data_IF_851927050613
#
_entry.id   IF_851927050613
#
_cell.length_a   1.000
_cell.length_b   1.000
_cell.length_c   1.000
_cell.angle_alpha   90.00
_cell.angle_beta   90.00
_cell.angle_gamma   90.00
#
_symmetry.space_group_name_H-M   'P 1'
#
loop_
_entity.id
_entity.type
_entity.pdbx_description
1 polymer ?
#
# COMPACT_ATOMS: atom_id res chain seq x y z
N UNK A 1 -19.83 -3.16 10.83
CA UNK A 1 -19.35 -4.04 12.16
C UNK A 1 -20.69 -5.51 11.64
N UNK A 2 -20.16 -6.91 11.02
CA UNK A 2 -20.68 -7.43 11.00
C UNK A 2 -20.50 -8.89 12.22
N UNK A 3 -21.24 -9.46 12.80
CA UNK A 3 -21.26 -10.73 13.85
C UNK A 3 -21.89 -11.61 13.37
N UNK A 4 -21.32 -12.56 13.60
CA UNK A 4 -22.03 -13.85 13.15
C UNK A 4 -23.14 -14.26 13.94
N UNK A 5 -23.60 -15.54 13.81
CA UNK A 5 -24.70 -16.15 14.66
C UNK A 5 -24.22 -16.92 16.05
N UNK A 6 -22.84 -16.83 16.27
CA UNK A 6 -22.37 -17.99 17.25
C UNK A 6 -21.65 -16.27 18.07
N UNK A 7 -21.66 -15.02 17.49
CA UNK A 7 -21.13 -13.79 18.11
C UNK A 7 -19.61 -13.81 18.11
N UNK A 8 -19.33 -13.92 16.74
CA UNK A 8 -18.03 -13.60 16.55
C UNK A 8 -17.98 -12.30 15.35
N UNK A 9 -16.79 -11.48 15.73
CA UNK A 9 -16.78 -10.54 14.67
C UNK A 9 -16.11 -10.50 13.63
N UNK A 10 -16.65 -10.86 12.39
CA UNK A 10 -15.83 -10.42 11.24
C UNK A 10 -15.30 -9.29 10.35
N UNK A 11 -15.35 -8.68 11.07
CA UNK A 11 -14.67 -6.92 11.13
C UNK A 11 -14.01 -6.48 11.87
N UNK A 12 -12.80 -5.94 12.11
CA UNK A 12 -12.20 -5.04 12.59
C UNK A 12 -11.73 -4.09 11.11
N UNK A 13 -12.28 -3.19 10.47
CA UNK A 13 -11.91 -1.92 10.20
C UNK A 13 -10.95 -1.17 11.04
N UNK A 14 -9.43 -1.03 10.65
CA UNK A 14 -8.54 -0.75 11.44
C UNK A 14 -9.36 0.66 12.21
N UNK A 15 -9.55 0.14 13.26
CA UNK A 15 -10.04 1.02 14.24
C UNK A 15 -9.29 2.55 14.07
N UNK A 16 -9.87 3.60 13.52
CA UNK A 16 -9.16 4.64 13.77
C UNK A 16 -8.38 5.18 14.71
N UNK A 17 -9.13 5.14 16.17
CA UNK A 17 -8.52 5.41 17.50
C UNK A 17 -7.66 4.86 17.91
N UNK A 18 -7.16 3.92 17.00
CA UNK A 18 -5.50 3.19 17.72
C UNK A 18 -4.35 3.33 16.14
N UNK A 19 -4.55 3.61 14.84
CA UNK A 19 -3.93 3.32 13.96
C UNK A 19 -3.46 4.80 13.30
N UNK A 20 -4.23 5.60 13.65
CA UNK A 20 -3.54 7.26 13.13
C UNK A 20 -2.91 7.60 14.36
N UNK A 21 -3.32 7.32 15.60
CA UNK A 21 -2.35 7.77 16.91
C UNK A 21 -0.66 7.16 16.74
N UNK A 22 -0.92 5.47 16.50
CA UNK A 22 0.10 4.81 16.82
C UNK A 22 1.01 5.46 15.29
N UNK A 23 0.70 5.78 14.23
CA UNK A 23 1.57 6.21 13.50
C UNK A 23 1.93 7.96 13.49
N UNK A 24 0.97 8.36 14.34
CA UNK A 24 1.55 9.65 14.98
C UNK A 24 2.32 9.58 15.98
N UNK A 25 1.99 8.62 17.21
CA UNK A 25 2.78 9.02 18.31
C UNK A 25 3.96 7.98 18.36
N UNK A 26 3.83 6.95 17.51
CA UNK A 26 4.88 5.76 17.33
C UNK A 26 5.88 6.20 16.92
N UNK A 27 5.09 6.26 15.07
CA UNK A 27 6.03 6.54 13.74
C UNK A 27 6.01 8.11 13.80
N UNK A 28 5.60 8.85 14.50
CA UNK A 28 5.76 10.18 14.37
C UNK A 28 5.38 10.59 12.76
N UNK A 29 4.55 10.12 11.96
CA UNK A 29 4.53 10.55 10.58
C UNK A 29 2.87 10.85 10.56
N UNK A 30 3.17 11.89 10.46
CA UNK A 30 1.58 12.34 10.10
C UNK A 30 0.79 12.53 8.34
N UNK A 31 2.01 12.61 7.62
CA UNK A 31 1.07 12.20 6.45
C UNK A 31 0.67 11.11 6.03
N UNK A 32 1.65 10.39 6.35
CA UNK A 32 1.15 8.43 6.42
C UNK A 32 0.19 8.31 7.05
N UNK A 33 -0.58 9.14 8.28
CA UNK A 33 -1.44 8.55 8.90
C UNK A 33 -2.53 9.14 8.33
N UNK A 34 -2.43 10.30 7.61
CA UNK A 34 -3.62 11.22 6.81
C UNK A 34 -3.98 10.06 5.70
N UNK A 35 -2.91 9.72 5.31
CA UNK A 35 -3.01 8.84 3.77
C UNK A 35 -3.59 6.83 3.79
N UNK A 36 -3.64 6.79 5.35
CA UNK A 36 -3.83 5.60 6.17
C UNK A 36 -5.56 5.77 6.47
N UNK A 37 -5.89 7.02 6.77
CA UNK A 37 -6.91 7.39 7.11
C UNK A 37 -8.10 7.83 6.02
N UNK A 38 -7.35 8.07 4.72
CA UNK A 38 -7.96 8.29 3.35
C UNK A 38 -8.47 7.04 2.96
N UNK A 39 -7.54 6.55 2.40
CA UNK A 39 -7.80 4.69 2.12
C UNK A 39 -8.44 3.98 2.99
N UNK A 40 -8.74 4.00 3.96
CA UNK A 40 -9.57 3.75 5.78
C UNK A 40 -11.21 4.21 5.51
N UNK A 41 -11.27 5.26 4.50
CA UNK A 41 -12.52 6.18 4.07
C UNK A 41 -12.70 6.66 5.53
N UNK A 42 -12.01 7.39 6.32
CA UNK A 42 -12.08 8.15 7.61
C UNK A 42 -12.27 9.24 7.49
N UNK A 43 -13.55 9.37 7.60
CA UNK A 43 -14.65 10.71 7.27
C UNK A 43 -13.78 12.00 8.63
N UNK A 44 -13.28 13.00 7.98
CA UNK A 44 -13.30 14.36 8.95
C UNK A 44 -11.46 14.33 9.47
N UNK A 45 -10.68 12.79 9.36
CA UNK A 45 -9.27 13.02 9.81
C UNK A 45 -8.47 14.13 9.34
N UNK A 46 -8.98 15.02 7.78
CA UNK A 46 -8.45 15.99 7.46
C UNK A 46 -8.05 17.59 8.44
N UNK A 47 -8.90 17.45 9.62
CA UNK A 47 -8.42 18.60 10.35
C UNK A 47 -7.59 18.52 11.42
N UNK A 48 -6.91 17.15 11.38
CA UNK A 48 -5.86 16.38 12.35
C UNK A 48 -4.29 16.71 11.92
N UNK A 49 -4.58 17.47 10.24
CA UNK A 49 -3.44 17.94 9.42
C UNK A 49 -3.75 19.31 8.49
N UNK A 50 -4.77 20.32 9.27
CA UNK A 50 -4.23 21.28 9.05
C UNK A 50 -3.28 22.10 8.77
N UNK A 51 -3.22 22.88 8.22
CA UNK A 51 -1.59 23.84 7.99
C UNK A 51 -1.77 24.57 8.52
N UNK A 52 -2.67 24.83 9.82
CA UNK A 52 -2.47 26.03 10.64
C UNK A 52 -2.62 25.11 11.80
N UNK A 53 -1.00 24.27 12.50
CA UNK A 53 -1.36 23.66 13.41
C UNK A 53 -0.71 24.89 14.41
N UNK A 54 -1.43 25.34 15.75
CA UNK A 54 -0.48 26.34 16.55
C UNK A 54 1.14 25.64 16.83
N UNK A 55 1.90 26.58 16.47
CA UNK A 55 3.41 26.40 16.50
C UNK A 55 4.15 24.80 16.94
N UNK A 56 4.17 24.42 17.39
CA UNK A 56 4.54 23.03 17.09
C UNK A 56 4.72 22.02 16.21
N UNK A 57 4.33 21.59 15.03
CA UNK A 57 4.34 20.79 14.19
C UNK A 57 5.79 20.52 13.65
N UNK A 58 6.39 19.41 13.53
CA UNK A 58 7.75 18.89 12.93
C UNK A 58 7.39 19.51 11.63
N UNK A 59 8.59 19.83 10.77
CA UNK A 59 8.83 19.44 9.21
C UNK A 59 8.93 18.25 9.00
N UNK A 60 7.78 17.90 8.27
CA UNK A 60 7.84 16.17 7.56
C UNK A 60 8.09 16.03 6.28
N UNK A 61 9.07 15.59 5.93
CA UNK A 61 9.41 14.59 4.93
C UNK A 61 8.63 14.75 3.25
N UNK A 62 9.36 15.43 2.33
CA UNK A 62 8.81 15.58 1.59
C UNK A 62 8.43 14.36 -0.05
N UNK A 63 8.49 13.52 -0.04
CA UNK A 63 8.58 12.63 -0.79
C UNK A 63 8.16 11.19 -0.66
N UNK A 64 6.98 10.26 -0.61
CA UNK A 64 6.60 9.07 0.06
C UNK A 64 7.22 7.86 -1.29
N UNK A 65 8.01 7.79 -1.89
CA UNK A 65 8.52 6.81 -2.89
C UNK A 65 8.31 5.21 -2.19
N UNK A 66 8.07 4.22 -3.40
CA UNK A 66 7.63 3.03 -2.98
C UNK A 66 8.61 2.37 -1.93
N UNK A 67 9.96 3.04 -2.39
CA UNK A 67 11.33 2.42 -1.11
C UNK A 67 11.07 2.93 0.00
N UNK A 68 10.57 4.43 0.22
CA UNK A 68 10.23 4.61 1.42
C UNK A 68 8.88 3.52 2.46
N UNK A 69 8.28 3.74 1.80
CA UNK A 69 7.22 2.98 2.32
C UNK A 69 7.29 1.12 2.63
N UNK A 70 8.44 0.91 1.65
CA UNK A 70 8.90 -0.45 1.88
C UNK A 70 9.69 -0.54 2.79
N UNK A 71 10.44 -0.05 3.18
CA UNK A 71 11.33 0.82 4.38
C UNK A 71 10.40 1.01 5.70
N UNK A 72 9.49 1.52 5.55
CA UNK A 72 8.42 1.36 6.60
C UNK A 72 7.91 0.29 7.23
N UNK A 73 7.34 -0.53 6.02
CA UNK A 73 6.51 -1.84 6.44
C UNK A 73 7.95 -2.67 7.03
N UNK A 74 9.14 -2.95 6.63
CA UNK A 74 10.33 -3.97 6.98
C UNK A 74 10.11 -3.04 8.70
N UNK A 75 10.09 -2.11 8.91
CA UNK A 75 10.06 -1.49 10.38
C UNK A 75 9.06 -1.72 10.97
N UNK A 76 8.02 -1.81 10.67
CA UNK A 76 6.41 -2.22 11.22
C UNK A 76 6.51 -3.60 11.52
N UNK A 77 7.17 -4.62 10.65
CA UNK A 77 7.30 -5.88 10.72
C UNK A 77 7.72 -6.20 11.82
N UNK A 78 9.22 -5.45 12.15
CA UNK A 78 10.41 -5.70 13.47
C UNK A 78 9.97 -5.35 14.37
N UNK A 79 9.17 -4.82 14.54
CA UNK A 79 8.38 -4.04 15.99
C UNK A 79 7.28 -5.21 16.27
N UNK A 80 6.90 -6.22 15.40
CA UNK A 80 5.80 -6.94 15.83
C UNK A 80 4.40 -6.64 15.13
N UNK A 81 4.15 -4.98 14.35
CA UNK A 81 3.26 -4.73 13.96
C UNK A 81 3.13 -5.44 12.25
N UNK A 82 2.63 -6.75 12.48
CA UNK A 82 2.49 -7.10 11.38
C UNK A 82 1.36 -6.69 10.22
N UNK A 83 0.01 -6.46 10.86
CA UNK A 83 -0.64 -5.82 10.13
C UNK A 83 -0.24 -4.59 9.56
N UNK A 84 -0.13 -3.60 10.13
CA UNK A 84 0.50 -2.37 9.41
C UNK A 84 1.71 -2.71 8.35
N UNK A 85 2.58 -3.75 8.61
CA UNK A 85 3.47 -3.62 7.38
C UNK A 85 2.43 -4.63 6.40
N UNK A 86 2.03 -5.32 6.11
CA UNK A 86 0.63 -5.84 5.35
C UNK A 86 -0.05 -4.81 4.76
N UNK A 87 -0.60 -3.90 4.89
CA UNK A 87 -1.16 -2.56 4.79
C UNK A 87 -0.32 -2.08 3.81
N UNK A 88 1.00 -1.82 4.82
CA UNK A 88 2.42 -0.14 3.93
C UNK A 88 3.19 -1.35 3.15
N UNK A 89 3.04 -2.98 2.37
CA UNK A 89 3.37 -3.30 1.43
C UNK A 89 2.70 -3.13 0.14
N UNK A 90 1.41 -3.06 0.34
CA UNK A 90 0.13 -2.83 -0.31
C UNK A 90 0.42 -1.77 -1.10
N UNK A 91 0.51 -0.46 -0.18
CA UNK A 91 0.37 0.77 -0.80
C UNK A 91 1.74 1.06 -1.06
N UNK A 92 2.91 0.12 -1.03
CA UNK A 92 4.14 0.08 -1.79
C UNK A 92 4.52 -0.25 -3.08
N UNK A 93 3.44 -1.43 -3.69
CA UNK A 93 3.30 -2.05 -4.73
C UNK A 93 2.41 -0.87 -5.28
N UNK A 94 1.25 -0.11 -4.96
CA UNK A 94 0.02 0.06 -5.12
C UNK A 94 0.70 1.87 -6.22
N UNK A 95 2.25 2.40 -5.35
CA UNK A 95 2.49 3.52 -5.83
C UNK A 95 4.09 3.43 -6.54
N UNK A 96 4.32 1.86 -6.83
CA UNK A 96 5.20 1.50 -7.50
C UNK A 96 4.88 1.38 -8.83
N UNK A 97 3.46 1.54 -9.09
CA UNK A 97 2.64 1.03 -9.99
C UNK A 97 2.24 2.41 -10.78
N UNK A 98 2.01 3.12 -9.92
CA UNK A 98 1.14 4.62 -10.02
C UNK A 98 2.66 5.29 -10.97
N UNK A 99 3.62 5.03 -9.94
CA UNK A 99 5.16 5.77 -10.72
C UNK A 99 5.58 5.26 -11.78
N UNK A 100 5.78 3.86 -12.35
CA UNK A 100 5.54 3.24 -13.19
C UNK A 100 4.76 4.18 -14.39
N UNK A 101 3.27 4.24 -14.14
CA UNK A 101 2.88 4.53 -15.11
C UNK A 101 3.26 6.16 -15.37
N UNK A 102 3.35 7.29 -14.58
CA UNK A 102 3.68 8.20 -14.44
C UNK A 102 4.75 8.76 -15.35
N UNK A 103 6.14 7.69 -14.75
CA UNK A 103 7.50 7.83 -15.70
C UNK A 103 7.50 7.74 -16.94
N UNK A 104 6.59 6.90 -17.25
CA UNK A 104 5.83 6.32 -18.81
C UNK A 104 4.77 7.10 -19.18
N UNK A 105 4.58 8.00 -18.57
CA UNK A 105 3.01 9.09 -19.34
C UNK A 105 2.12 8.38 -19.91
N UNK A 106 1.82 7.18 -19.26
CA UNK A 106 0.45 6.05 -19.71
C UNK A 106 -0.26 6.54 -20.00
N UNK A 107 -1.68 6.56 -20.61
CA UNK A 107 -2.85 7.29 -20.36
C UNK A 107 -3.70 5.75 -19.32
N UNK A 108 -3.89 5.44 -18.39
CA UNK A 108 -4.44 4.24 -18.07
C UNK A 108 -4.80 4.95 -16.19
N UNK A 109 -6.07 4.28 -16.29
CA UNK A 109 -6.49 4.75 -15.23
C UNK A 109 -7.04 3.34 -14.28
N UNK A 110 -5.84 3.31 -13.10
CA UNK A 110 -6.33 2.32 -11.92
C UNK A 110 -6.78 2.22 -10.64
N UNK A 111 -7.75 2.25 -10.90
CA UNK A 111 -9.13 2.49 -9.46
C UNK A 111 -9.21 1.66 -8.83
N UNK A 112 -8.98 0.19 -8.58
CA UNK A 112 -9.66 -0.99 -8.35
C UNK A 112 -8.00 -1.34 -8.09
N UNK A 113 -8.42 -2.75 -6.96
CA UNK A 113 -6.94 -2.98 -6.63
C UNK A 113 -6.97 -4.46 -7.48
N UNK A 114 -7.68 -4.83 -8.11
CA UNK A 114 -8.07 -5.94 -9.34
C UNK A 114 -7.14 -5.04 -10.27
N UNK A 115 -7.56 -3.73 -10.80
CA UNK A 115 -6.77 -3.65 -11.78
C UNK A 115 -5.37 -3.24 -11.81
N UNK A 116 -5.21 -2.53 -10.89
CA UNK A 116 -3.61 -2.50 -10.43
C UNK A 116 -2.81 -4.03 -10.43
N UNK A 117 -3.58 -5.34 -10.05
CA UNK A 117 -2.93 -6.73 -10.59
C UNK A 117 -2.70 -6.82 -12.06
N UNK A 118 -4.07 -6.67 -12.65
CA UNK A 118 -4.45 -7.19 -13.90
C UNK A 118 -2.99 -6.61 -14.68
N UNK A 119 -2.91 -5.00 -14.29
CA UNK A 119 -1.87 -4.16 -14.70
C UNK A 119 -0.69 -4.54 -15.08
N UNK A 120 -0.03 -5.13 -13.77
CA UNK A 120 1.29 -5.93 -12.99
C UNK A 120 1.54 -6.67 -13.80
N UNK A 121 0.74 -7.64 -13.91
CA UNK A 121 0.46 -8.96 -14.69
C UNK A 121 0.87 -8.59 -16.40
N UNK A 122 -0.10 -7.44 -16.82
CA UNK A 122 0.16 -7.32 -18.27
C UNK A 122 1.53 -5.88 -18.48
N UNK A 123 2.52 -5.76 -17.59
CA UNK A 123 3.52 -5.25 -17.97
C UNK A 123 4.93 -6.58 -17.82
N UNK A 124 4.37 -7.52 -17.31
CA UNK A 124 5.28 -9.02 -17.48
C UNK A 124 4.80 -9.81 -16.61
N UNK A 125 4.67 -11.21 -17.18
CA UNK A 125 4.47 -12.06 -16.16
C UNK A 125 5.31 -12.24 -14.63
N UNK A 126 6.45 -11.90 -14.39
CA UNK A 126 7.72 -11.71 -13.64
C UNK A 126 6.91 -10.65 -12.45
N UNK A 127 6.87 -9.62 -12.89
CA UNK A 127 6.07 -8.31 -12.21
C UNK A 127 4.66 -8.59 -11.81
N UNK A 128 3.90 -9.21 -12.52
CA UNK A 128 2.77 -9.74 -12.08
C UNK A 128 3.04 -10.84 -10.69
N UNK A 129 2.98 -12.02 -11.44
CA UNK A 129 3.52 -12.67 -10.22
C UNK A 129 4.00 -11.85 -8.35
N UNK A 130 5.19 -11.24 -8.45
CA UNK A 130 5.65 -10.56 -7.74
C UNK A 130 4.78 -9.71 -6.95
N UNK A 131 3.96 -8.80 -7.62
CA UNK A 131 2.71 -8.30 -7.34
C UNK A 131 2.00 -8.99 -6.45
N UNK A 132 1.66 -10.12 -7.21
CA UNK A 132 0.33 -11.06 -6.55
C UNK A 132 1.10 -11.37 -5.29
N UNK A 133 1.68 -11.88 -5.32
CA UNK A 133 2.75 -12.70 -3.99
C UNK A 133 2.95 -11.56 -2.48
N UNK A 134 3.07 -10.60 -2.75
CA UNK A 134 3.46 -9.70 -1.46
C UNK A 134 2.28 -9.24 -1.36
N UNK A 135 0.94 -8.74 -2.55
CA UNK A 135 -0.17 -7.74 -2.47
C UNK A 135 -1.33 -8.87 -1.67
N UNK A 136 -1.13 -10.41 -1.56
CA UNK A 136 -2.07 -11.25 -0.87
C UNK A 136 -2.05 -11.17 0.54
N UNK A 137 -0.71 -10.58 1.47
CA UNK A 137 -1.03 -10.03 2.51
C UNK A 137 -1.78 -8.93 2.87
N UNK A 138 -2.15 -8.44 2.05
CA UNK A 138 -3.21 -7.55 1.99
C UNK A 138 -4.92 -7.80 2.06
N UNK A 139 -5.23 -8.42 1.27
CA UNK A 139 -6.92 -9.53 0.99
C UNK A 139 -6.95 -10.32 2.75
N UNK A 140 -6.23 -10.58 2.93
CA UNK A 140 -5.93 -10.98 4.70
C UNK A 140 -6.26 -10.10 5.44
N UNK A 141 -6.53 -9.21 5.14
CA UNK A 141 -6.70 -7.80 6.46
C UNK A 141 -8.48 -8.35 6.85
N UNK A 142 -9.42 -8.95 5.82
CA UNK A 142 -10.41 -9.03 6.15
C UNK A 142 -10.86 -10.63 6.86
N UNK A 143 -9.50 -11.64 7.04
CA UNK A 143 -9.63 -13.02 7.46
C UNK A 143 -8.71 -13.25 8.44
N UNK A 144 -9.32 -14.02 9.42
CA UNK A 144 -8.23 -14.01 10.95
C UNK A 144 -7.28 -14.50 10.83
N UNK A 145 -6.70 -14.79 9.80
CA UNK A 145 -5.59 -15.28 9.48
C UNK A 145 -3.80 -14.07 9.92
N UNK A 146 -3.33 -14.65 11.18
CA UNK A 146 -2.05 -13.88 11.41
C UNK A 146 -0.76 -14.14 10.36
N UNK A 147 -0.25 -13.22 9.50
CA UNK A 147 0.92 -13.47 8.82
C UNK A 147 1.87 -13.14 10.50
N UNK A 148 2.94 -14.10 10.36
CA UNK A 148 3.83 -14.17 10.99
C UNK A 148 4.88 -13.64 10.39
N UNK A 149 6.46 -12.68 11.05
CA UNK A 149 7.31 -11.75 10.96
C UNK A 149 8.06 -12.40 9.80
N UNK A 150 7.87 -13.79 9.64
CA UNK A 150 8.71 -14.35 8.68
C UNK A 150 8.35 -14.47 7.39
N UNK A 151 6.33 -14.15 7.20
CA UNK A 151 6.00 -14.17 6.00
C UNK A 151 5.73 -12.98 5.60
N UNK A 152 5.90 -11.74 5.90
CA UNK A 152 5.95 -10.73 5.69
C UNK A 152 7.64 -10.17 5.30
N UNK A 153 8.47 -10.52 6.08
CA UNK A 153 9.74 -11.01 5.77
C UNK A 153 9.93 -11.03 4.20
N UNK A 154 9.69 -12.61 3.56
CA UNK A 154 9.31 -12.79 2.40
C UNK A 154 8.61 -12.13 1.57
N UNK A 155 7.34 -11.11 1.96
CA UNK A 155 6.67 -10.90 1.52
C UNK A 155 6.97 -9.22 0.79
N UNK A 156 8.23 -8.72 2.03
CA UNK A 156 9.01 -7.24 1.45
C UNK A 156 10.23 -7.56 0.99
N UNK A 157 10.73 -9.22 0.53
CA UNK A 157 11.78 -9.12 -0.37
C UNK A 157 10.99 -9.49 -1.92
N UNK A 158 10.04 -10.10 -2.27
CA UNK A 158 9.54 -10.05 -2.97
C UNK A 158 9.03 -8.26 -3.86
N UNK A 159 8.35 -7.57 -2.29
CA UNK A 159 8.41 -6.14 -3.05
C UNK A 159 9.22 -5.70 -3.72
N UNK A 160 10.45 -5.67 -2.92
CA UNK A 160 11.68 -5.33 -3.06
C UNK A 160 11.90 -5.69 -4.47
N UNK A 161 12.14 -6.67 -4.91
CA UNK A 161 12.29 -7.27 -6.02
C UNK A 161 11.31 -6.37 -7.75
N UNK A 162 9.50 -6.58 -6.94
CA UNK A 162 8.90 -5.78 -7.80
C UNK A 162 9.45 -4.46 -8.05
N UNK A 163 9.73 -3.12 -7.25
CA UNK A 163 9.89 -2.37 -7.34
C UNK A 163 11.52 -2.06 -8.21
N UNK A 164 12.37 -3.49 -8.06
CA UNK A 164 13.51 -2.90 -8.98
C UNK A 164 13.06 -3.08 -10.70
N UNK A 165 12.49 -4.38 -10.84
CA UNK A 165 12.01 -4.82 -11.82
C UNK A 165 11.21 -3.75 -12.65
N UNK A 166 10.24 -2.81 -11.97
CA UNK A 166 9.32 -1.60 -12.38
C UNK A 166 10.06 -0.40 -12.34
N UNK A 167 11.62 -0.09 -11.75
CA UNK A 167 12.73 1.16 -12.44
C UNK A 167 12.99 0.22 -13.44
N UNK A 168 13.81 -1.09 -13.37
CA UNK A 168 14.94 -0.87 -14.11
C UNK A 168 13.58 -1.43 -16.20
N UNK A 169 12.23 -1.36 -15.85
CA UNK A 169 11.83 -2.13 -17.08
C UNK A 169 11.52 -0.96 -18.04
N UNK A 170 12.28 -1.73 -19.17
CA UNK A 170 11.67 -0.58 -20.53
C UNK A 170 10.72 -0.69 -21.63
N UNK A 171 10.06 -0.06 -21.12
CA UNK A 171 8.84 0.02 -22.30
C UNK A 171 8.76 0.18 -23.79
N UNK A 172 8.75 -0.42 -24.47
CA UNK A 172 8.56 -0.14 -25.82
C UNK A 172 7.05 0.27 -26.21
N UNK A 173 7.73 0.60 -27.86
CA UNK A 173 6.11 1.08 -28.35
C UNK A 173 4.99 0.46 -28.49
N UNK A 174 5.16 -0.83 -28.82
CA UNK A 174 4.27 -1.56 -29.04
C UNK A 174 3.51 -2.12 -27.51
N UNK A 175 4.52 -2.28 -26.45
CA UNK A 175 3.84 -2.63 -25.35
C UNK A 175 3.25 -1.65 -24.39
N UNK A 176 3.65 -0.25 -24.42
CA UNK A 176 2.69 0.69 -24.18
C UNK A 176 1.52 0.43 -24.39
N UNK A 177 1.29 0.37 -26.12
CA UNK A 177 -0.28 0.46 -26.95
C UNK A 177 -0.98 -0.69 -26.11
N UNK A 178 -0.32 -1.63 -25.76
CA UNK A 178 -1.08 -2.93 -25.54
C UNK A 178 -1.50 -2.38 -23.59
N UNK A 179 -0.67 -1.60 -23.23
CA UNK A 179 -1.11 -1.46 -21.87
C UNK A 179 -2.28 -0.44 -21.59
N UNK A 180 -2.08 0.47 -22.36
CA UNK A 180 -3.24 1.73 -22.52
C UNK A 180 -4.50 1.05 -23.44
N UNK A 181 -4.59 -0.28 -23.87
CA UNK A 181 -5.90 -0.99 -24.57
C UNK A 181 -6.09 -2.16 -23.63
N UNK A 182 -5.92 -2.12 -22.14
CA UNK A 182 -5.93 -3.30 -21.58
C UNK A 182 -7.74 -2.95 -21.17
N UNK A 183 -8.66 -3.39 -21.41
CA UNK A 183 -10.22 -3.72 -20.57
C UNK A 183 -9.88 -3.99 -19.54
N UNK A 184 -10.50 -3.42 -18.41
CA UNK A 184 -10.62 -3.68 -17.24
C UNK A 184 -12.09 -4.40 -17.03
N UNK A 185 -12.20 -5.21 -16.69
CA UNK A 185 -12.95 -6.16 -16.00
C UNK A 185 -13.85 -5.98 -14.48
#
# INVERSE_FOLDING_TARGET
>A
MGIDGKGQVFTVSLDKRYVVPCVMNTIKNPDLALKLAMRCNCQGVEVLFDPNPGENSPNLVKDYTPRSILELSKKCCKLGNCRIASVLLWICGSVAIQKFVSDNSLNVTLNSDSYKRQFANEISEEIGSLFENFSRYHDVYDCCFSYGPNDLKYAAEEAEKCIKLLEEFKLSDEKRKELENIEFE
#
